data_IF_999823580312
#
_entry.id   IF_999823580312
#
_cell.length_a   1.000
_cell.length_b   1.000
_cell.length_c   1.000
_cell.angle_alpha   90.00
_cell.angle_beta   90.00
_cell.angle_gamma   90.00
#
_symmetry.space_group_name_H-M   'P 1'
#
loop_
_entity.id
_entity.type
_entity.pdbx_description
1 polymer ?
#
# COMPACT_ATOMS: atom_id res chain seq x y z
N UNK A 1 -10.53 17.24 -15.16
CA UNK A 1 -8.96 17.43 -14.38
C UNK A 1 -8.43 16.02 -14.39
N UNK A 2 -7.24 15.63 -14.20
CA UNK A 2 -6.69 14.15 -13.75
C UNK A 2 -6.23 14.56 -12.43
N UNK A 3 -7.00 13.66 -11.67
CA UNK A 3 -5.70 13.99 -10.32
C UNK A 3 -4.02 13.86 -10.23
N UNK A 4 -3.38 13.85 -9.53
CA UNK A 4 -1.77 14.19 -9.41
C UNK A 4 -1.60 13.19 -8.04
N UNK A 5 -1.29 12.40 -8.28
CA UNK A 5 -0.77 10.99 -7.05
C UNK A 5 0.71 11.50 -6.82
N UNK A 6 1.40 12.39 -5.58
CA UNK A 6 2.23 12.50 -5.25
C UNK A 6 2.73 10.87 -4.46
N UNK A 7 4.01 10.94 -4.34
CA UNK A 7 5.31 9.92 -3.87
C UNK A 7 6.26 10.20 -3.14
N UNK A 8 6.08 9.41 -1.77
CA UNK A 8 7.07 10.07 -0.61
C UNK A 8 6.94 8.32 -0.16
N UNK A 9 8.24 8.40 0.92
CA UNK A 9 8.72 6.92 0.87
C UNK A 9 8.32 6.79 2.81
N UNK A 10 7.80 5.84 3.19
CA UNK A 10 7.63 5.90 4.54
C UNK A 10 8.98 5.50 5.29
N UNK A 11 9.03 5.56 6.87
CA UNK A 11 10.18 5.61 7.67
C UNK A 11 11.35 4.01 7.65
N UNK A 12 10.39 2.83 7.31
CA UNK A 12 10.67 1.93 7.85
C UNK A 12 11.93 1.65 6.32
N UNK A 13 11.30 1.46 4.92
CA UNK A 13 12.21 1.54 4.03
C UNK A 13 13.79 3.06 4.39
N UNK A 14 13.04 3.97 4.63
CA UNK A 14 14.10 4.72 4.58
C UNK A 14 15.07 4.51 5.93
N UNK A 15 14.92 3.79 7.03
CA UNK A 15 15.17 2.88 7.90
C UNK A 15 16.63 1.69 7.39
N UNK A 16 15.70 0.91 6.29
CA UNK A 16 16.91 -0.20 5.42
C UNK A 16 17.83 0.11 5.06
N UNK A 17 17.70 2.06 4.48
CA UNK A 17 18.99 2.65 3.66
C UNK A 17 19.35 3.34 4.39
N UNK A 18 19.28 3.76 5.68
CA UNK A 18 20.29 4.21 6.61
C UNK A 18 20.91 3.09 7.29
N UNK A 19 20.11 2.59 7.75
CA UNK A 19 20.87 1.17 8.62
C UNK A 19 21.22 0.04 7.87
N UNK A 20 21.07 -0.53 6.71
CA UNK A 20 21.01 -1.68 6.24
C UNK A 20 19.97 -2.77 6.78
N UNK A 21 19.46 -3.04 6.06
CA UNK A 21 18.38 -4.28 6.04
C UNK A 21 18.46 -4.92 7.83
N UNK A 22 19.49 -6.26 6.95
CA UNK A 22 19.87 -7.07 8.36
C UNK A 22 20.25 -6.23 9.77
N UNK A 23 21.13 -5.26 9.62
CA UNK A 23 21.17 -4.43 10.91
C UNK A 23 20.04 -3.91 11.60
N UNK A 24 19.07 -3.37 10.08
CA UNK A 24 17.96 -2.63 11.47
C UNK A 24 17.20 -3.32 11.84
N UNK A 25 16.76 -4.74 11.43
CA UNK A 25 15.97 -5.26 11.62
C UNK A 25 16.69 -6.44 12.96
N UNK A 26 17.72 -6.69 12.80
CA UNK A 26 18.29 -7.27 14.43
C UNK A 26 17.99 -5.98 15.61
N UNK A 27 18.30 -4.49 14.92
CA UNK A 27 18.23 -3.42 16.12
C UNK A 27 16.53 -3.99 16.41
N UNK A 28 15.55 -3.90 15.98
CA UNK A 28 14.09 -3.82 16.58
C UNK A 28 13.93 -4.94 17.83
N UNK A 29 15.26 -6.00 17.94
CA UNK A 29 14.89 -6.61 19.05
C UNK A 29 16.19 -6.65 19.87
N UNK A 30 17.35 -5.55 19.85
CA UNK A 30 18.62 -5.60 20.68
C UNK A 30 18.41 -3.88 21.41
N UNK A 31 17.77 -3.31 20.31
CA UNK A 31 17.48 -1.54 21.16
C UNK A 31 16.26 -1.58 20.28
N UNK A 32 14.95 -1.68 21.14
CA UNK A 32 14.08 -1.13 20.15
C UNK A 32 13.59 0.26 20.26
N UNK A 33 14.19 0.72 21.16
CA UNK A 33 13.69 2.37 21.59
C UNK A 33 14.67 3.12 20.57
N UNK A 34 15.67 3.04 20.36
CA UNK A 34 16.64 3.29 19.00
C UNK A 34 15.81 3.08 18.08
N UNK A 35 15.24 2.38 17.63
CA UNK A 35 14.29 2.06 16.53
C UNK A 35 13.30 3.19 16.62
N UNK A 36 12.44 3.21 17.45
CA UNK A 36 11.14 4.04 17.62
C UNK A 36 11.63 5.66 17.77
N UNK A 37 12.76 6.00 18.16
CA UNK A 37 13.35 6.99 17.80
C UNK A 37 13.66 7.51 16.51
N UNK A 38 14.49 6.52 15.79
CA UNK A 38 14.77 6.90 14.43
C UNK A 38 13.74 7.02 13.71
N UNK A 39 12.61 5.80 13.81
CA UNK A 39 11.34 6.22 13.24
C UNK A 39 10.49 7.51 12.64
N UNK A 40 10.69 8.16 13.97
CA UNK A 40 10.10 9.20 14.47
C UNK A 40 10.68 10.62 13.61
N UNK A 41 12.03 10.02 13.79
CA UNK A 41 13.00 11.24 12.78
C UNK A 41 13.12 11.48 11.48
N UNK A 42 12.67 9.84 11.08
CA UNK A 42 12.78 9.71 9.35
C UNK A 42 11.49 9.92 8.91
N UNK A 43 10.20 9.61 9.76
CA UNK A 43 9.20 10.23 9.54
C UNK A 43 9.13 11.74 8.81
N UNK A 44 9.86 12.43 9.49
CA UNK A 44 9.78 14.06 9.40
C UNK A 44 10.59 14.04 7.31
N UNK A 45 11.09 13.55 7.16
CA UNK A 45 11.58 13.09 5.60
C UNK A 45 10.69 13.30 4.98
N UNK A 46 9.70 12.14 5.32
CA UNK A 46 8.52 11.70 4.64
C UNK A 46 7.21 13.00 4.54
N UNK A 47 7.07 13.43 5.65
CA UNK A 47 6.19 14.41 6.14
C UNK A 47 6.56 15.66 5.15
N UNK A 48 7.43 16.26 5.07
CA UNK A 48 8.58 17.87 4.80
C UNK A 48 8.08 17.35 3.25
N UNK A 49 8.73 16.16 2.27
CA UNK A 49 8.43 15.82 1.06
C UNK A 49 7.05 15.77 0.70
N UNK A 50 6.36 15.36 1.27
CA UNK A 50 4.58 15.26 1.19
C UNK A 50 4.23 16.85 1.25
N UNK A 51 4.35 17.52 2.31
CA UNK A 51 3.94 18.82 2.04
C UNK A 51 4.58 19.75 1.37
N UNK A 52 5.61 19.39 0.53
CA UNK A 52 6.11 20.06 -0.31
C UNK A 52 5.41 19.60 -1.99
N UNK A 53 4.86 18.23 -2.06
CA UNK A 53 4.18 18.04 -2.80
C UNK A 53 2.50 18.19 -3.15
N UNK A 54 2.07 18.35 -1.85
CA UNK A 54 1.36 19.00 -1.83
C UNK A 54 0.91 20.44 -1.88
N UNK A 55 1.71 21.21 -1.82
CA UNK A 55 2.09 22.85 -2.21
C UNK A 55 2.20 22.68 -3.47
N UNK A 56 2.93 21.92 -3.90
CA UNK A 56 3.09 21.56 -5.96
C UNK A 56 2.20 21.33 -6.24
N UNK A 57 0.94 21.08 -5.65
CA UNK A 57 -0.97 20.45 -6.49
C UNK A 57 -1.00 18.93 -6.38
N UNK A 58 -0.27 18.16 -5.43
CA UNK A 58 -0.68 17.19 -5.29
C UNK A 58 -2.02 17.03 -5.01
N UNK A 59 -2.98 16.30 -5.31
CA UNK A 59 -4.69 15.83 -4.52
C UNK A 59 -4.31 14.81 -3.73
N UNK A 60 -3.36 13.70 -3.95
CA UNK A 60 -3.45 12.33 -3.07
C UNK A 60 -1.69 12.68 -3.18
N UNK A 61 -1.32 11.16 -1.37
CA UNK A 61 0.10 11.16 -1.70
C UNK A 61 -0.56 9.40 -1.17
N UNK A 62 0.70 8.41 -2.32
CA UNK A 62 0.89 7.12 -1.98
C UNK A 62 2.68 7.29 -1.35
N UNK A 63 2.80 6.40 -0.17
CA UNK A 63 3.48 6.17 0.79
C UNK A 63 3.83 4.47 0.68
N UNK A 64 5.00 3.73 0.24
CA UNK A 64 5.07 2.62 0.31
C UNK A 64 6.02 2.66 1.48
N UNK A 65 5.66 1.49 2.52
CA UNK A 65 6.09 1.48 3.68
C UNK A 65 6.40 0.04 3.90
N UNK A 66 7.91 -0.90 3.69
CA UNK A 66 8.02 -2.08 3.72
C UNK A 66 8.22 -3.10 4.58
N UNK A 67 7.35 -2.52 5.85
CA UNK A 67 6.91 -3.42 7.16
C UNK A 67 6.42 -4.42 6.51
N UNK A 68 6.44 -5.53 5.79
CA UNK A 68 5.72 -6.85 4.90
C UNK A 68 5.56 -8.02 6.49
N UNK A 69 4.64 -9.11 5.63
CA UNK A 69 4.64 -10.20 6.87
C UNK A 69 5.65 -11.25 6.92
N UNK A 70 6.60 -11.13 5.23
CA UNK A 70 7.19 -11.80 5.01
C UNK A 70 8.80 -11.58 6.24
N UNK A 71 8.66 -10.44 6.85
CA UNK A 71 9.85 -10.01 7.60
C UNK A 71 9.61 -9.27 8.74
N UNK A 72 8.40 -9.14 9.43
CA UNK A 72 8.49 -8.92 10.06
C UNK A 72 6.42 -9.02 10.60
N UNK A 73 6.37 -9.51 12.02
CA UNK A 73 5.05 -9.42 12.18
C UNK A 73 4.05 -8.04 12.47
N UNK A 74 2.89 -8.49 12.55
CA UNK A 74 1.64 -7.60 12.75
C UNK A 74 2.18 -6.97 13.93
N UNK A 75 2.71 -8.01 15.08
CA UNK A 75 2.87 -6.70 16.32
C UNK A 75 3.96 -5.75 15.88
N UNK A 76 4.94 -5.92 15.19
CA UNK A 76 5.63 -5.11 15.26
C UNK A 76 5.64 -3.59 14.34
N UNK A 77 4.29 -4.03 13.32
CA UNK A 77 4.11 -2.76 12.53
C UNK A 77 3.33 -2.09 13.94
N UNK A 78 2.44 -2.67 14.73
CA UNK A 78 1.51 -1.71 15.06
C UNK A 78 2.67 -1.28 16.64
N UNK A 79 3.83 -2.43 17.20
CA UNK A 79 4.82 -1.73 17.84
C UNK A 79 5.40 -0.15 17.49
N UNK A 80 5.66 0.11 15.82
CA UNK A 80 6.82 0.93 15.80
C UNK A 80 6.13 1.81 14.55
N UNK A 81 5.06 1.32 13.87
CA UNK A 81 4.39 2.05 13.00
C UNK A 81 3.18 2.85 12.83
N UNK A 82 2.45 2.03 13.40
CA UNK A 82 0.95 2.39 13.53
C UNK A 82 0.74 3.85 14.14
N UNK A 83 1.41 3.89 15.33
CA UNK A 83 1.16 5.70 15.93
C UNK A 83 2.09 6.34 15.18
N UNK A 84 3.36 6.24 14.30
CA UNK A 84 3.80 7.25 13.21
C UNK A 84 3.15 7.30 12.15
N UNK A 85 2.20 6.26 11.61
CA UNK A 85 1.21 6.47 10.44
C UNK A 85 -0.15 7.23 10.72
N UNK A 86 -0.24 7.34 12.07
CA UNK A 86 -1.68 7.85 12.67
C UNK A 86 -0.99 9.64 12.72
N UNK A 87 -0.30 9.70 12.97
CA UNK A 87 0.51 11.00 13.19
C UNK A 87 0.77 11.76 11.54
N UNK A 88 1.45 10.94 10.84
CA UNK A 88 1.44 11.13 9.49
C UNK A 88 0.27 11.72 8.66
N UNK A 89 -0.67 10.86 8.91
CA UNK A 89 -2.60 11.13 8.57
C UNK A 89 -3.29 11.92 9.37
N UNK A 90 -2.83 12.50 10.25
CA UNK A 90 -3.47 13.96 11.10
C UNK A 90 -2.16 15.32 10.03
N UNK A 91 -1.20 14.88 9.79
CA UNK A 91 -0.12 16.14 9.57
C UNK A 91 -0.15 16.15 8.01
N UNK A 92 -0.54 15.38 7.23
CA UNK A 92 -0.39 15.66 5.77
C UNK A 92 -1.92 15.53 5.11
N UNK A 93 -2.90 16.69 4.77
CA UNK A 93 -4.13 17.56 4.28
C UNK A 93 -4.64 16.42 3.34
N UNK A 94 -4.52 16.00 2.91
CA UNK A 94 -4.82 14.88 1.48
C UNK A 94 -5.32 13.55 1.81
N UNK A 95 -5.69 13.05 1.15
CA UNK A 95 -6.21 11.43 0.78
C UNK A 95 -4.40 10.50 0.68
N UNK A 96 -4.49 10.07 1.78
CA UNK A 96 -3.54 9.09 1.92
C UNK A 96 -2.89 7.44 1.65
N UNK A 97 -2.57 6.81 0.70
CA UNK A 97 -2.92 5.56 0.68
C UNK A 97 -0.78 5.07 0.74
N UNK A 98 -1.92 4.14 1.59
CA UNK A 98 -0.70 3.90 2.67
C UNK A 98 -0.21 1.97 1.50
N UNK A 99 1.17 1.85 1.09
CA UNK A 99 1.11 0.63 0.36
C UNK A 99 2.25 -0.06 1.30
N UNK A 100 1.93 -1.83 1.27
CA UNK A 100 3.47 -2.44 2.24
C UNK A 100 2.66 -4.11 1.10
N UNK A 101 3.66 -4.10 0.39
CA UNK A 101 4.08 -5.09 -0.20
C UNK A 101 4.06 -6.80 0.44
N UNK A 102 3.54 -7.66 -0.43
CA UNK A 102 3.46 -9.26 0.27
C UNK A 102 2.42 -9.55 1.05
N UNK A 103 2.71 -10.05 2.10
CA UNK A 103 1.61 -10.73 3.12
C UNK A 103 1.25 -10.00 4.74
N UNK A 104 0.27 -9.16 4.67
CA UNK A 104 0.38 -8.36 5.05
C UNK A 104 -1.38 -8.56 6.15
N UNK A 105 -2.35 -9.22 5.84
CA UNK A 105 -3.24 -9.50 7.12
C UNK A 105 -3.33 -9.42 7.81
N UNK A 106 -2.75 -9.99 8.80
CA UNK A 106 -2.11 -9.70 9.96
C UNK A 106 -1.98 -8.76 10.83
N UNK A 107 -1.66 -7.36 9.80
CA UNK A 107 -1.79 -5.88 10.15
C UNK A 107 -2.83 -4.90 9.56
N UNK A 108 -3.67 -5.93 8.89
CA UNK A 108 -4.45 -4.65 8.17
C UNK A 108 -5.46 -4.01 8.99
N UNK A 109 -5.94 -5.16 10.14
CA UNK A 109 -6.66 -4.32 11.57
C UNK A 109 -6.24 -3.25 11.93
N UNK A 110 -4.84 -3.13 12.22
CA UNK A 110 -3.97 -2.00 12.45
C UNK A 110 -3.69 -0.87 11.80
N UNK A 111 -3.92 -1.37 10.86
CA UNK A 111 -3.71 -0.52 9.30
C UNK A 111 -4.88 0.59 9.44
N UNK A 112 -6.49 -0.48 9.34
CA UNK A 112 -7.76 0.11 9.00
C UNK A 112 -7.78 1.33 10.48
N UNK A 113 -6.85 1.67 11.76
CA UNK A 113 -7.20 2.11 12.80
C UNK A 113 -6.13 3.82 12.61
N UNK A 114 -5.47 3.37 11.45
CA UNK A 114 -4.52 5.13 11.18
C UNK A 114 -4.98 5.94 10.93
N UNK A 115 -6.37 5.89 10.41
CA UNK A 115 -6.84 7.27 9.11
C UNK A 115 -6.33 7.42 8.70
N UNK A 116 -5.78 6.41 7.83
CA UNK A 116 -5.19 6.66 6.22
C UNK A 116 -6.43 6.21 5.81
N UNK A 117 -6.42 7.09 4.07
CA UNK A 117 -7.71 7.03 3.20
C UNK A 117 -8.04 5.49 2.89
N UNK A 118 -6.46 5.02 2.46
CA UNK A 118 -6.58 3.92 1.88
C UNK A 118 -5.75 2.79 2.03
N UNK A 119 -5.48 1.36 1.91
CA UNK A 119 -4.56 0.98 1.76
C UNK A 119 -4.11 -0.16 0.51
N UNK A 120 -3.20 0.61 -0.09
CA UNK A 120 -2.44 -0.57 -1.00
C UNK A 120 -2.00 -1.91 -1.03
N UNK A 121 -2.51 -2.96 -0.97
CA UNK A 121 -2.68 -4.36 -0.84
C UNK A 121 -1.88 -5.66 -2.10
N UNK A 122 -1.14 -6.77 -1.71
CA UNK A 122 -0.47 -7.90 -2.80
C UNK A 122 -1.38 -8.59 -2.63
N UNK A 123 -1.13 -9.58 -3.45
CA UNK A 123 -2.16 -10.08 -3.72
C UNK A 123 -1.54 -11.39 -3.49
N UNK A 124 -0.91 -11.46 -2.51
CA UNK A 124 -0.54 -12.84 -1.26
C UNK A 124 -1.74 -12.67 -0.54
N UNK A 125 -2.63 -11.62 -0.56
CA UNK A 125 -4.01 -11.47 0.36
C UNK A 125 -5.01 -12.18 -0.47
N UNK A 126 -5.69 -12.65 0.12
CA UNK A 126 -7.25 -12.67 -0.81
C UNK A 126 -8.25 -11.44 -0.38
N UNK A 127 -8.87 -10.86 -1.62
CA UNK A 127 -9.36 -9.44 -1.34
C UNK A 127 -10.76 -10.10 -0.65
N UNK A 128 -11.55 -10.66 -0.33
CA UNK A 128 -12.25 -11.29 0.41
C UNK A 128 -12.29 -10.72 1.77
N UNK A 129 -10.61 -11.74 2.35
CA UNK A 129 -10.39 -11.67 3.49
C UNK A 129 -9.68 -10.44 3.91
N UNK A 130 -9.35 -9.57 3.02
CA UNK A 130 -8.79 -8.13 3.44
C UNK A 130 -9.87 -7.38 3.60
N UNK A 131 -11.31 -7.50 2.58
CA UNK A 131 -12.38 -6.77 2.98
C UNK A 131 -13.45 -6.81 4.42
N UNK A 132 -13.09 -7.67 4.78
CA UNK A 132 -13.44 -8.36 6.04
C UNK A 132 -12.63 -7.74 6.98
N UNK A 133 -12.04 -8.30 6.89
CA UNK A 133 -10.59 -7.56 8.45
C UNK A 133 -10.71 -6.09 8.41
N UNK A 134 -10.56 -5.41 7.35
CA UNK A 134 -10.94 -3.73 7.65
C UNK A 134 -12.18 -3.28 7.47
N UNK A 135 -13.48 -4.36 7.14
CA UNK A 135 -14.94 -4.24 7.78
C UNK A 135 -15.10 -2.68 7.35
N UNK A 136 -14.35 -1.75 6.27
CA UNK A 136 -15.06 -0.75 5.83
C UNK A 136 -14.49 0.64 6.43
N UNK A 137 -14.10 0.41 7.42
CA UNK A 137 -12.94 1.16 8.04
C UNK A 137 -11.78 2.34 7.39
N UNK A 138 -11.37 1.75 5.88
CA UNK A 138 -10.37 1.96 5.40
C UNK A 138 -10.53 1.73 3.90
N UNK A 139 -10.32 2.32 2.94
CA UNK A 139 -10.70 2.20 1.60
C UNK A 139 -9.23 0.83 1.19
N UNK A 140 -9.67 0.12 0.43
CA UNK A 140 -8.63 -1.08 -0.35
C UNK A 140 -8.60 -0.60 -1.77
N UNK A 141 -6.92 -0.70 -2.21
CA UNK A 141 -6.70 -0.73 -3.48
C UNK A 141 -5.89 -1.84 -4.26
N UNK A 142 -6.07 -2.23 -5.33
CA UNK A 142 -5.21 -3.55 -5.71
C UNK A 142 -6.24 -4.48 -6.08
N UNK A 143 -6.04 -5.57 -6.18
CA UNK A 143 -4.30 -6.56 -5.96
C UNK A 143 -4.44 -7.19 -7.40
N UNK A 144 -3.97 -6.45 -8.48
CA UNK A 144 -3.75 -7.71 -9.00
C UNK A 144 -2.26 -8.37 -9.27
N UNK A 145 -2.07 -9.67 -9.36
CA UNK A 145 -0.77 -10.08 -9.47
C UNK A 145 -0.29 -9.79 -11.06
N UNK A 146 1.23 -9.24 -10.15
CA UNK A 146 2.00 -8.57 -11.28
C UNK A 146 3.42 -9.81 -11.93
N UNK A 147 3.99 -10.86 -11.47
CA UNK A 147 4.25 -12.09 -11.94
C UNK A 147 3.73 -12.85 -12.82
N UNK A 148 2.54 -13.53 -12.08
CA UNK A 148 2.18 -14.54 -12.71
C UNK A 148 0.36 -14.26 -13.60
N UNK A 149 0.34 -13.13 -13.64
CA UNK A 149 -0.81 -12.63 -14.17
C UNK A 149 -0.61 -11.11 -15.11
N UNK A 150 -0.03 -10.22 -14.41
CA UNK A 150 0.15 -9.11 -15.67
C UNK A 150 1.20 -9.38 -16.76
N UNK A 151 2.70 -10.03 -15.82
CA UNK A 151 3.54 -10.08 -16.60
C UNK A 151 3.29 -11.34 -17.64
N UNK A 152 2.79 -12.63 -17.03
CA UNK A 152 3.00 -14.03 -18.00
C UNK A 152 1.72 -14.45 -18.32
N UNK A 153 0.53 -13.78 -18.13
CA UNK A 153 -0.56 -14.29 -18.65
C UNK A 153 -1.44 -13.51 -19.77
N UNK A 154 -2.59 -13.59 -20.00
CA UNK A 154 -3.47 -12.66 -21.29
C UNK A 154 -4.44 -11.70 -20.49
N UNK A 155 -5.31 -10.76 -21.45
CA UNK A 155 -6.09 -9.90 -20.72
C UNK A 155 -7.50 -11.00 -19.85
N UNK A 156 -7.79 -11.72 -20.31
CA UNK A 156 -8.54 -12.93 -19.99
C UNK A 156 -8.45 -13.27 -18.54
N UNK A 157 -7.09 -13.32 -18.13
CA UNK A 157 -6.89 -13.76 -16.86
C UNK A 157 -6.63 -12.54 -16.20
N UNK A 158 -5.95 -11.59 -16.64
CA UNK A 158 -6.67 -10.16 -15.67
C UNK A 158 -7.73 -9.97 -15.77
N UNK A 159 -8.83 -10.39 -16.23
CA UNK A 159 -9.88 -9.75 -16.29
C UNK A 159 -10.47 -10.38 -14.85
N UNK A 160 -10.51 -11.58 -14.79
CA UNK A 160 -10.39 -12.61 -13.96
C UNK A 160 -10.52 -12.16 -12.39
N UNK A 161 -9.08 -11.51 -12.06
CA UNK A 161 -8.95 -11.30 -11.06
C UNK A 161 -9.05 -9.91 -10.82
N UNK A 162 -9.25 -9.23 -11.71
CA UNK A 162 -10.73 -7.68 -11.35
C UNK A 162 -11.95 -7.80 -11.06
N UNK A 163 -11.94 -8.54 -12.11
CA UNK A 163 -13.71 -8.86 -11.02
C UNK A 163 -13.46 -10.28 -9.97
N UNK A 164 -12.84 -10.62 -9.34
CA UNK A 164 -12.34 -11.39 -8.23
C UNK A 164 -12.30 -10.00 -7.03
N UNK A 165 -11.72 -8.97 -7.90
CA UNK A 165 -10.76 -7.69 -6.46
C UNK A 165 -12.72 -6.80 -6.21
N UNK A 166 -13.67 -6.81 -7.55
CA UNK A 166 -14.56 -6.06 -7.50
C UNK A 166 -15.93 -6.67 -6.51
N UNK A 167 -16.29 -8.06 -7.04
CA UNK A 167 -16.60 -8.73 -6.28
C UNK A 167 -16.68 -8.95 -4.94
N UNK A 168 -15.33 -8.96 -4.06
CA UNK A 168 -14.91 -8.70 -3.04
C UNK A 168 -15.24 -7.76 -2.66
N UNK A 169 -15.46 -6.68 -3.08
CA UNK A 169 -15.68 -5.22 -2.64
C UNK A 169 -14.49 -4.06 -2.63
N UNK A 170 -13.95 -4.01 -3.28
CA UNK A 170 -12.28 -3.33 -3.52
C UNK A 170 -12.52 -2.37 -4.08
N UNK A 171 -12.09 -1.47 -3.68
CA UNK A 171 -13.29 -0.06 -3.99
C UNK A 171 -12.38 0.64 -5.43
N UNK A 172 -10.93 0.57 -5.02
CA UNK A 172 -9.79 1.20 -6.53
C UNK A 172 -9.06 -0.35 -6.97
N UNK A 173 -9.22 -0.54 -8.47
CA UNK A 173 -8.19 -1.92 -8.74
C UNK A 173 -6.86 -1.57 -9.40
N UNK A 174 -6.01 -1.73 -8.92
CA UNK A 174 -4.88 -1.52 -9.47
C UNK A 174 -3.76 -2.75 -9.60
N UNK A 175 -2.47 -2.90 -10.03
CA UNK A 175 -1.90 -3.89 -10.14
C UNK A 175 -1.06 -4.02 -8.12
N UNK A 176 -0.82 -5.21 -7.87
CA UNK A 176 -0.45 -5.21 -6.68
C UNK A 176 0.77 -4.35 -5.90
N UNK A 177 1.84 -4.02 -7.01
CA UNK A 177 2.93 -3.20 -6.74
C UNK A 177 3.49 -2.90 -8.06
N UNK A 178 4.77 -2.48 -7.92
CA UNK A 178 5.81 -1.57 -9.15
C UNK A 178 5.56 -2.86 -10.19
N UNK A 179 4.95 -2.22 -11.46
CA UNK A 179 4.53 -3.31 -12.58
C UNK A 179 5.64 -3.60 -13.28
N UNK A 180 6.00 -4.33 -13.77
CA UNK A 180 7.78 -4.95 -14.74
C UNK A 180 7.49 -4.69 -15.83
N UNK A 181 8.70 -3.74 -16.14
CA UNK A 181 8.88 -2.65 -17.76
C UNK A 181 8.07 -3.12 -18.78
N UNK A 182 8.15 -4.88 -18.66
CA UNK A 182 8.34 -5.66 -19.90
C UNK A 182 6.63 -6.17 -19.87
N UNK A 183 5.67 -5.76 -19.06
CA UNK A 183 4.18 -6.10 -19.34
C UNK A 183 3.63 -5.50 -20.04
N UNK A 184 3.12 -6.55 -20.74
CA UNK A 184 2.49 -6.09 -22.14
C UNK A 184 1.15 -5.01 -21.79
N UNK A 185 1.46 -3.86 -22.60
CA UNK A 185 0.33 -2.54 -23.16
C UNK A 185 -1.13 -3.43 -22.94
N UNK A 186 -1.73 -4.20 -23.37
CA UNK A 186 -2.96 -5.17 -23.56
C UNK A 186 -3.42 -5.20 -22.23
N UNK A 187 -2.41 -5.65 -20.83
CA UNK A 187 -2.57 -6.61 -20.09
C UNK A 187 -3.30 -5.36 -19.15
N UNK A 188 -2.24 -4.20 -19.28
CA UNK A 188 -2.75 -3.20 -18.38
C UNK A 188 -4.04 -2.01 -19.02
N UNK A 189 -4.32 -2.14 -20.55
CA UNK A 189 -5.18 -1.85 -20.94
C UNK A 189 -6.91 -2.30 -20.58
N UNK A 190 -6.43 -3.87 -20.39
CA UNK A 190 -7.22 -4.84 -19.98
C UNK A 190 -7.75 -4.42 -18.13
N UNK A 191 -7.34 -3.93 -17.35
CA UNK A 191 -8.16 -3.57 -15.97
C UNK A 191 -8.67 -2.35 -16.29
N UNK A 192 -8.55 -1.29 -16.84
CA UNK A 192 -9.66 -0.25 -16.93
C UNK A 192 -11.17 -0.49 -17.74
N UNK A 193 -10.69 -1.52 -18.78
CA UNK A 193 -11.90 -2.25 -19.28
C UNK A 193 -12.99 -2.97 -18.65
N UNK A 194 -12.04 -3.98 -18.33
CA UNK A 194 -12.52 -4.90 -16.95
C UNK A 194 -13.51 -4.23 -15.49
N UNK A 195 -12.66 -3.15 -15.44
CA UNK A 195 -14.01 -2.56 -14.83
C UNK A 195 -15.00 -1.69 -15.04
N UNK A 196 -14.86 -1.54 -16.33
CA UNK A 196 -15.80 -0.61 -16.93
C UNK A 196 -17.36 -1.83 -17.41
N UNK A 197 -16.80 -2.90 -17.07
CA UNK A 197 -17.62 -3.90 -18.17
C UNK A 197 -18.44 -4.52 -17.15
N UNK A 198 -17.31 -4.56 -15.81
CA UNK A 198 -18.28 -4.86 -14.30
C UNK A 198 -19.30 -4.39 -13.92
N UNK A 199 -18.60 -3.16 -14.14
CA UNK A 199 -19.97 -1.62 -13.90
C UNK A 199 -21.02 -1.90 -14.67
N UNK A 200 -20.99 -1.78 -15.39
CA UNK A 200 -22.48 -1.94 -16.50
C UNK A 200 -22.91 -3.09 -16.38
N UNK A 201 -22.53 -4.17 -15.97
CA UNK A 201 -23.33 -5.54 -15.72
C UNK A 201 -24.08 -5.55 -14.31
N UNK A 202 -23.51 -4.56 -13.34
CA UNK A 202 -23.87 -4.86 -11.99
C UNK A 202 -24.84 -3.56 -11.53
N UNK A 203 -24.78 -2.63 -12.63
CA UNK A 203 -25.81 -1.29 -12.63
C UNK A 203 -26.99 -1.47 -13.35
#
# INVERSE_FOLDING_TARGET
>A
RVAVIGKTMGPWPLAYHVFGVENFLLMTVDDPDMVLRSMHKLKEISVLFGEAQIAAGADALTFPDHATGDLVSGEYYRKFLMEIHQEMAERLKVPLILHICGNTLDRMDYIAQTGMSSFHFDSKNDPQQAMDVVSGRIGLVGNINNPETLYARGPEEVRKEVYRCLDAGVQMIAPECAVPLATKLENLIEIPRAVKAWTEEHS
#
